data_IF_416902182577
#
_entry.id   IF_416902182577
#
_cell.length_a   1.000
_cell.length_b   1.000
_cell.length_c   1.000
_cell.angle_alpha   90.00
_cell.angle_beta   90.00
_cell.angle_gamma   90.00
#
_symmetry.space_group_name_H-M   'P 1'
#
loop_
_entity.id
_entity.type
_entity.pdbx_description
1 polymer ?
#
# COMPACT_ATOMS: atom_id res chain seq x y z
N UNK A 1 -13.60 5.00 -20.13
CA UNK A 1 -13.16 6.43 -19.52
C UNK A 1 -13.34 6.91 -21.03
N UNK A 2 -13.76 7.78 -21.80
CA UNK A 2 -13.83 8.63 -22.69
C UNK A 2 -12.83 9.94 -22.06
N UNK A 3 -11.94 10.55 -22.74
CA UNK A 3 -10.52 11.43 -22.01
C UNK A 3 -12.05 12.54 -22.69
N UNK A 4 -11.99 13.59 -21.51
CA UNK A 4 -12.71 14.56 -22.06
C UNK A 4 -11.80 16.19 -22.48
N UNK A 5 -10.44 15.74 -22.97
CA UNK A 5 -9.71 16.64 -23.46
C UNK A 5 -8.57 15.60 -24.68
N UNK A 6 -8.54 16.09 -25.61
CA UNK A 6 -8.43 15.57 -26.69
C UNK A 6 -6.47 15.39 -26.97
N UNK A 7 -5.66 15.43 -25.91
CA UNK A 7 -4.26 15.19 -25.43
C UNK A 7 -4.57 14.07 -25.00
N UNK A 8 -3.18 13.06 -25.46
CA UNK A 8 -2.80 11.70 -24.91
C UNK A 8 -2.01 11.68 -23.54
N UNK A 9 -3.04 11.55 -22.59
CA UNK A 9 -2.39 11.17 -21.65
C UNK A 9 -2.30 9.52 -21.62
N UNK A 10 -1.88 8.97 -22.51
CA UNK A 10 -2.47 7.83 -22.95
C UNK A 10 -2.83 6.66 -21.79
N UNK A 11 -1.66 6.30 -20.82
CA UNK A 11 -2.02 5.66 -20.04
C UNK A 11 -2.31 6.55 -18.55
N UNK A 12 -2.12 7.57 -18.32
CA UNK A 12 -1.68 7.98 -17.41
C UNK A 12 -3.75 7.61 -16.69
N UNK A 13 -3.95 8.68 -17.80
CA UNK A 13 -5.76 9.00 -17.57
C UNK A 13 -6.43 7.44 -17.42
N UNK A 14 -6.53 6.87 -18.11
CA UNK A 14 -7.45 5.61 -18.11
C UNK A 14 -6.74 4.84 -16.71
N UNK A 15 -5.81 4.80 -16.34
CA UNK A 15 -5.22 3.85 -14.95
C UNK A 15 -5.35 4.83 -13.79
N UNK A 16 -5.04 5.59 -13.57
CA UNK A 16 -5.27 6.61 -12.97
C UNK A 16 -6.89 6.81 -12.63
N UNK A 17 -7.99 6.76 -13.43
CA UNK A 17 -9.47 6.66 -13.21
C UNK A 17 -10.17 5.22 -13.09
N UNK A 18 -9.35 4.32 -13.68
CA UNK A 18 -10.18 3.01 -13.24
C UNK A 18 -11.22 2.88 -12.22
N UNK A 19 -10.14 2.61 -11.15
CA UNK A 19 -10.89 2.23 -9.79
C UNK A 19 -10.75 3.62 -8.98
N UNK A 20 -10.44 4.54 -9.51
CA UNK A 20 -10.56 6.20 -8.48
C UNK A 20 -11.93 6.54 -9.24
N UNK A 21 -12.14 6.63 -10.88
CA UNK A 21 -13.42 7.30 -10.87
C UNK A 21 -13.38 8.94 -11.33
N UNK A 22 -11.67 9.26 -10.86
CA UNK A 22 -11.46 10.50 -11.22
C UNK A 22 -10.71 10.57 -12.23
N UNK A 23 -10.72 11.49 -13.02
CA UNK A 23 -9.79 11.69 -13.94
C UNK A 23 -8.40 12.08 -13.48
N UNK A 24 -7.52 12.31 -14.21
CA UNK A 24 -6.18 12.88 -13.74
C UNK A 24 -5.77 13.96 -13.92
N UNK A 25 -5.57 15.10 -13.17
CA UNK A 25 -5.18 16.48 -13.64
C UNK A 25 -3.52 16.45 -14.17
N UNK A 26 -3.69 17.21 -15.51
CA UNK A 26 -1.65 17.20 -15.92
C UNK A 26 -1.12 17.97 -14.39
N UNK A 27 -0.01 17.40 -13.94
CA UNK A 27 0.78 17.24 -12.86
C UNK A 27 2.04 18.99 -13.40
N UNK A 28 1.73 19.33 -14.57
CA UNK A 28 3.35 20.21 -15.34
C UNK A 28 3.20 21.45 -14.43
N UNK A 29 2.54 21.52 -13.77
CA UNK A 29 2.42 23.04 -12.57
C UNK A 29 2.27 22.68 -11.23
N UNK A 30 1.95 21.29 -11.00
CA UNK A 30 1.85 20.81 -9.36
C UNK A 30 2.28 19.49 -9.45
N UNK A 31 3.24 19.15 -8.55
CA UNK A 31 3.63 17.25 -8.15
C UNK A 31 2.51 17.05 -7.29
N UNK A 32 1.51 17.86 -6.63
CA UNK A 32 0.01 17.06 -6.11
C UNK A 32 -0.48 16.00 -6.90
N UNK A 33 -0.52 14.81 -5.93
CA UNK A 33 -1.56 13.72 -6.79
C UNK A 33 -2.71 14.50 -6.05
N UNK A 34 -4.21 13.89 -7.02
CA UNK A 34 -5.23 14.49 -6.79
C UNK A 34 -6.56 13.53 -7.74
N UNK A 35 -6.49 12.57 -6.85
CA UNK A 35 -7.78 11.46 -7.34
C UNK A 35 -9.36 11.07 -6.32
N UNK A 36 -9.22 10.06 -6.51
CA UNK A 36 -10.33 9.75 -4.97
C UNK A 36 -9.35 8.63 -4.61
N UNK A 37 -9.97 8.08 -3.14
CA UNK A 37 -9.90 6.74 -2.88
C UNK A 37 -10.46 5.46 -3.93
N UNK A 38 -10.01 4.99 -4.51
CA UNK A 38 -10.15 3.86 -5.38
C UNK A 38 -11.32 2.16 -4.84
N UNK A 39 -11.76 2.04 -5.49
CA UNK A 39 -13.26 1.25 -5.75
C UNK A 39 -12.46 -0.41 -4.68
N UNK A 40 -11.49 -0.96 -4.88
CA UNK A 40 -11.16 -1.82 -3.94
C UNK A 40 -10.44 -1.20 -2.71
N UNK A 41 -9.79 -0.18 -2.27
CA UNK A 41 -9.69 0.24 -1.27
C UNK A 41 -10.86 0.96 -0.27
N UNK A 42 -12.36 1.13 -0.94
CA UNK A 42 -13.05 1.68 -0.26
C UNK A 42 -13.75 -0.23 0.20
N UNK A 43 -13.20 -0.63 -0.87
CA UNK A 43 -14.33 -2.63 -0.60
C UNK A 43 -13.24 -2.96 0.74
N UNK A 44 -12.15 -2.84 0.53
CA UNK A 44 -11.16 -3.47 1.48
C UNK A 44 -11.80 -3.43 2.90
N UNK A 45 -11.98 -1.99 3.14
CA UNK A 45 -12.21 -1.16 4.65
C UNK A 45 -13.62 -2.39 5.10
N UNK A 46 -14.33 -2.47 4.35
CA UNK A 46 -15.64 -3.10 5.07
C UNK A 46 -15.96 -4.73 4.83
N UNK A 47 -14.74 -5.51 3.90
CA UNK A 47 -14.46 -7.09 3.62
C UNK A 47 -13.67 -7.69 4.27
N UNK A 48 -12.59 -6.82 4.36
CA UNK A 48 -11.33 -7.77 5.09
C UNK A 48 -10.84 -8.04 6.46
N UNK A 49 -12.43 -7.50 7.37
CA UNK A 49 -12.20 -7.40 8.67
C UNK A 49 -11.48 -9.24 9.23
N UNK A 50 -11.61 -9.88 8.66
CA UNK A 50 -11.50 -11.61 8.90
C UNK A 50 -10.22 -12.06 7.72
N UNK A 51 -9.35 -11.00 7.08
CA UNK A 51 -8.10 -11.45 6.49
C UNK A 51 -6.62 -10.93 6.77
N UNK A 52 -5.92 -11.50 7.02
CA UNK A 52 -4.36 -11.10 7.46
C UNK A 52 -4.13 -9.54 7.01
N UNK A 53 -4.37 -9.62 5.69
CA UNK A 53 -3.98 -8.29 4.87
C UNK A 53 -5.43 -7.68 4.17
N UNK A 54 -5.50 -6.53 4.31
CA UNK A 54 -6.69 -5.94 3.86
C UNK A 54 -7.16 -6.08 2.55
N UNK A 55 -5.79 -5.83 1.54
CA UNK A 55 -5.87 -5.93 0.29
C UNK A 55 -4.91 -6.31 0.29
N UNK A 56 -4.19 -6.75 -1.61
CA UNK A 56 -3.06 -7.45 -1.94
C UNK A 56 -2.86 -6.28 -3.34
N UNK A 57 -2.04 -5.28 -3.75
CA UNK A 57 -1.82 -4.64 -4.88
C UNK A 57 -0.58 -5.60 -5.69
N UNK A 58 -1.48 -6.22 -6.35
CA UNK A 58 -0.77 -7.32 -7.77
C UNK A 58 -0.16 -6.32 -8.53
N UNK A 59 1.11 -6.60 -8.96
CA UNK A 59 1.72 -6.02 -10.59
C UNK A 59 2.51 -6.94 -11.40
N UNK A 60 2.66 -6.94 -12.10
CA UNK A 60 3.57 -7.77 -13.31
C UNK A 60 5.22 -7.25 -12.73
N UNK A 61 4.93 -5.77 -13.23
CA UNK A 61 6.27 -5.01 -13.15
C UNK A 61 5.77 -3.92 -11.90
N UNK A 62 7.66 -3.94 -10.91
CA UNK A 62 7.07 -2.90 -10.15
C UNK A 62 7.44 -1.11 -10.92
N UNK A 63 7.16 -0.03 -9.29
CA UNK A 63 7.56 1.17 -9.86
C UNK A 63 8.43 1.27 -10.41
N UNK A 64 9.84 0.97 -10.34
CA UNK A 64 11.11 0.87 -10.59
C UNK A 64 11.15 -0.05 -11.49
N UNK A 65 10.54 -1.22 -12.29
CA UNK A 65 10.51 -1.96 -13.49
C UNK A 65 10.44 -1.16 -14.53
N UNK A 66 8.72 -0.69 -13.90
CA UNK A 66 7.95 0.15 -15.34
C UNK A 66 8.84 1.48 -15.31
N UNK A 67 10.00 1.29 -16.43
CA UNK A 67 10.94 2.58 -16.98
C UNK A 67 11.49 3.24 -16.36
N UNK A 68 12.57 3.63 -15.80
CA UNK A 68 12.94 4.90 -14.96
C UNK A 68 12.88 5.78 -15.23
N UNK A 69 12.97 6.48 -13.97
CA UNK A 69 12.35 7.77 -13.57
C UNK A 69 12.44 8.86 -14.90
N UNK A 70 11.24 9.24 -15.22
CA UNK A 70 10.52 9.43 -16.26
C UNK A 70 10.12 9.49 -17.67
N UNK A 71 9.57 8.53 -17.29
CA UNK A 71 9.02 7.60 -18.49
C UNK A 71 7.61 8.10 -18.83
N UNK A 72 6.73 8.35 -18.07
CA UNK A 72 5.32 8.96 -17.69
C UNK A 72 4.89 9.87 -18.83
N UNK A 73 3.65 9.33 -19.13
CA UNK A 73 3.51 10.16 -20.07
C UNK A 73 3.31 11.60 -19.80
N UNK A 74 3.68 12.64 -21.11
CA UNK A 74 4.19 14.08 -20.73
C UNK A 74 3.22 14.93 -19.97
N UNK A 75 3.77 15.57 -19.03
CA UNK A 75 3.01 16.29 -17.63
C UNK A 75 2.22 15.68 -16.95
N UNK A 76 2.53 14.56 -16.84
CA UNK A 76 1.58 13.50 -15.80
C UNK A 76 2.19 12.89 -14.69
N UNK A 77 1.97 12.63 -13.54
CA UNK A 77 2.45 11.87 -12.45
C UNK A 77 2.50 10.60 -12.93
N UNK A 78 4.45 9.73 -12.51
CA UNK A 78 4.28 8.29 -12.65
C UNK A 78 2.89 7.67 -11.77
N UNK A 79 2.82 8.13 -10.89
CA UNK A 79 1.62 7.23 -9.82
C UNK A 79 0.55 7.06 -10.50
N UNK A 80 -0.09 8.33 -11.34
CA UNK A 80 -1.17 7.55 -11.99
C UNK A 80 -1.25 7.09 -13.00
N UNK A 81 0.23 6.63 -13.63
CA UNK A 81 0.26 5.24 -14.62
C UNK A 81 0.42 4.31 -13.76
N UNK A 82 1.39 3.51 -13.03
CA UNK A 82 1.57 2.74 -12.18
C UNK A 82 1.27 2.39 -11.25
N UNK A 83 0.03 2.96 -10.71
CA UNK A 83 -0.67 2.49 -9.38
C UNK A 83 -2.12 2.66 -9.67
N UNK A 84 -3.22 1.35 -9.35
CA UNK A 84 -4.82 1.50 -9.81
C UNK A 84 -5.03 1.42 -8.19
N UNK A 85 -4.33 1.46 -7.04
CA UNK A 85 -4.76 1.23 -5.82
C UNK A 85 -4.76 2.37 -5.74
N UNK A 86 -5.57 3.00 -4.57
CA UNK A 86 -5.40 4.32 -3.96
C UNK A 86 -6.34 4.56 -2.81
N UNK A 87 -5.39 4.86 -1.53
CA UNK A 87 -5.97 4.93 -0.10
C UNK A 87 -6.63 6.42 0.07
N UNK A 88 -5.97 7.48 -1.09
CA UNK A 88 -6.95 8.24 -0.46
C UNK A 88 -6.41 9.14 -1.85
N UNK A 89 -6.67 10.44 -1.93
CA UNK A 89 -7.32 11.14 -3.06
C UNK A 89 -5.10 11.65 -3.32
N UNK A 90 -4.41 11.60 -2.55
CA UNK A 90 -3.02 11.65 -3.04
C UNK A 90 -2.20 10.66 -2.64
N UNK A 91 -2.30 9.11 -2.25
CA UNK A 91 -2.22 8.47 -1.32
C UNK A 91 -1.96 6.91 -2.69
N UNK A 92 -1.27 7.14 -3.61
CA UNK A 92 -1.23 5.64 -4.34
C UNK A 92 -0.72 4.85 -3.62
N UNK A 93 -1.19 3.34 -3.85
CA UNK A 93 -0.91 2.27 -2.98
C UNK A 93 0.15 1.22 -4.31
N UNK A 94 1.72 1.06 -3.55
CA UNK A 94 2.57 0.47 -5.17
C UNK A 94 2.15 -0.86 -5.08
N UNK A 95 2.49 -1.49 -6.75
CA UNK A 95 2.32 -2.93 -6.82
C UNK A 95 3.41 -3.89 -6.56
N UNK A 96 3.56 -5.20 -6.15
CA UNK A 96 4.08 -5.87 -5.64
C UNK A 96 4.27 -6.53 -6.54
N UNK A 97 5.51 -6.68 -7.64
CA UNK A 97 5.89 -7.27 -9.09
C UNK A 97 6.20 -9.07 -8.28
N UNK A 98 6.97 -8.87 -6.99
CA UNK A 98 7.09 -10.15 -6.46
C UNK A 98 6.72 -11.40 -6.03
N UNK A 99 6.38 -12.52 -6.31
CA UNK A 99 5.80 -13.64 -5.86
C UNK A 99 6.55 -13.74 -4.58
N UNK A 100 7.42 -14.10 -4.25
CA UNK A 100 8.60 -14.04 -3.00
C UNK A 100 7.94 -13.32 -1.85
N UNK A 101 8.32 -12.13 -1.88
CA UNK A 101 7.84 -10.99 -1.26
C UNK A 101 5.89 -11.14 -0.73
N UNK A 102 5.36 -11.76 -1.98
CA UNK A 102 3.52 -11.79 -1.56
C UNK A 102 3.18 -13.08 -0.86
N UNK A 103 4.10 -14.06 -1.28
CA UNK A 103 4.07 -15.39 -0.24
C UNK A 103 4.30 -15.22 0.98
N UNK A 104 5.63 -14.63 1.42
CA UNK A 104 6.13 -13.94 3.06
C UNK A 104 5.16 -13.29 3.36
N UNK A 105 4.16 -12.41 3.02
CA UNK A 105 3.25 -11.39 3.60
C UNK A 105 2.14 -12.24 3.82
N UNK A 106 1.79 -13.24 3.15
CA UNK A 106 0.74 -14.14 3.14
C UNK A 106 0.45 -15.05 4.36
N UNK A 107 1.60 -15.82 4.10
CA UNK A 107 1.80 -17.39 4.74
C UNK A 107 3.02 -16.60 5.72
N UNK A 108 4.00 -16.07 6.01
CA UNK A 108 5.29 -15.89 6.25
C UNK A 108 6.41 -16.37 5.52
N UNK A 109 7.62 -16.23 6.53
CA UNK A 109 8.79 -16.66 5.72
C UNK A 109 9.13 -18.52 5.53
N UNK A 110 10.25 -17.74 4.46
CA UNK A 110 9.89 -19.26 3.83
C UNK A 110 11.63 -20.12 4.44
N UNK A 111 11.05 -20.96 5.32
CA UNK A 111 11.77 -22.16 5.98
C UNK A 111 11.37 -22.52 7.34
N UNK A 112 9.80 -21.66 7.69
CA UNK A 112 9.01 -22.48 8.97
C UNK A 112 7.89 -21.53 8.94
N UNK A 113 6.58 -22.51 8.80
CA UNK A 113 5.42 -22.32 8.80
C UNK A 113 4.74 -22.60 10.31
N UNK A 114 5.78 -22.46 11.20
CA UNK A 114 5.42 -22.87 12.85
C UNK A 114 4.89 -22.16 13.00
N UNK A 115 3.84 -21.91 14.06
CA UNK A 115 2.73 -21.21 15.02
C UNK A 115 3.36 -20.51 15.90
N UNK A 116 4.76 -21.01 16.14
CA UNK A 116 5.74 -20.48 17.36
C UNK A 116 6.56 -19.60 17.05
N UNK A 117 7.86 -20.07 15.28
CA UNK A 117 8.32 -18.74 14.87
C UNK A 117 7.25 -17.50 14.20
N UNK A 118 5.98 -18.23 14.46
CA UNK A 118 5.30 -16.85 13.66
C UNK A 118 4.75 -15.91 14.85
N UNK A 119 4.33 -16.43 15.93
CA UNK A 119 4.00 -15.67 17.48
C UNK A 119 5.30 -15.33 18.07
N UNK A 120 6.87 -15.55 17.36
CA UNK A 120 8.37 -14.77 17.94
C UNK A 120 8.11 -13.52 17.24
N UNK A 121 7.88 -13.63 15.84
CA UNK A 121 7.71 -12.41 15.26
C UNK A 121 7.20 -11.76 14.90
N UNK A 122 5.68 -11.86 15.65
CA UNK A 122 4.47 -10.79 15.91
C UNK A 122 5.22 -9.83 17.49
N UNK A 123 5.54 -10.98 18.20
CA UNK A 123 5.92 -9.97 19.38
C UNK A 123 6.87 -9.30 18.95
N UNK A 124 8.22 -9.05 17.95
CA UNK A 124 9.19 -8.33 17.70
C UNK A 124 8.63 -7.36 16.93
N UNK A 125 7.77 -7.24 16.06
CA UNK A 125 7.09 -6.55 15.10
C UNK A 125 6.07 -5.53 16.12
N UNK A 126 5.39 -6.03 17.04
CA UNK A 126 5.29 -5.02 18.22
C UNK A 126 6.13 -4.30 19.03
N UNK A 127 6.59 -4.83 19.59
CA UNK A 127 7.87 -3.85 20.04
C UNK A 127 8.18 -2.82 19.40
N UNK A 128 8.67 -3.27 18.04
CA UNK A 128 9.29 -2.20 17.17
C UNK A 128 8.25 -1.04 16.76
N UNK A 129 6.83 -1.32 16.38
CA UNK A 129 5.64 -0.30 16.72
C UNK A 129 5.53 0.07 17.70
N UNK A 130 5.49 -0.19 18.71
CA UNK A 130 5.65 0.78 20.36
C UNK A 130 6.56 1.53 20.07
N UNK A 131 8.18 1.40 19.94
CA UNK A 131 9.22 2.03 19.77
C UNK A 131 9.13 3.52 18.64
N UNK A 132 8.42 3.18 17.76
CA UNK A 132 8.31 3.75 16.45
C UNK A 132 7.51 5.12 17.07
N UNK A 133 5.97 4.53 17.53
CA UNK A 133 4.82 5.48 17.86
C UNK A 133 6.06 6.06 19.20
N UNK A 134 6.96 6.24 20.02
CA UNK A 134 7.32 6.77 20.53
C UNK A 134 7.71 7.75 20.26
N UNK A 135 8.37 7.50 19.11
CA UNK A 135 9.20 8.18 18.35
C UNK A 135 8.74 9.44 17.80
N UNK A 136 7.63 9.35 16.95
CA UNK A 136 6.66 9.90 16.35
C UNK A 136 5.91 10.97 17.38
N UNK A 137 5.25 10.69 18.64
CA UNK A 137 4.98 11.03 19.52
C UNK A 137 5.51 12.49 20.10
N UNK A 138 7.25 12.28 20.18
CA UNK A 138 8.05 13.14 20.46
C UNK A 138 8.31 14.24 19.66
N UNK A 139 8.28 13.83 18.30
CA UNK A 139 8.82 14.79 17.14
C UNK A 139 7.76 15.36 16.71
N UNK A 140 6.51 14.58 17.10
CA UNK A 140 5.10 15.62 16.49
C UNK A 140 4.99 16.85 17.22
N UNK A 141 5.32 17.36 18.72
CA UNK A 141 5.95 18.24 19.16
C UNK A 141 6.61 19.21 18.90
N UNK A 142 7.74 19.02 17.97
CA UNK A 142 8.96 19.74 17.38
C UNK A 142 8.50 20.09 15.72
N UNK A 143 7.91 19.42 15.24
CA UNK A 143 7.46 20.28 13.85
C UNK A 143 6.02 20.63 13.59
N UNK A 144 6.50 21.54 12.74
CA UNK A 144 5.09 22.67 12.26
C UNK A 144 3.84 21.53 11.71
N UNK A 145 2.50 22.56 11.67
CA UNK A 145 1.32 21.74 11.28
C UNK A 145 1.62 21.39 10.04
N UNK A 146 2.16 21.53 9.14
CA UNK A 146 2.55 20.72 7.79
C UNK A 146 2.59 19.64 8.07
N UNK A 147 4.08 19.18 8.65
CA UNK A 147 4.62 17.91 8.97
C UNK A 147 3.86 16.76 9.75
N UNK A 148 3.11 17.67 10.79
CA UNK A 148 2.42 17.40 11.81
C UNK A 148 1.22 16.42 11.14
N UNK A 149 0.90 16.71 10.16
CA UNK A 149 -0.38 16.06 8.97
C UNK A 149 0.19 14.71 8.54
N UNK A 150 1.30 15.06 8.12
CA UNK A 150 2.27 13.43 7.41
C UNK A 150 2.69 12.62 8.50
N UNK A 151 2.75 13.25 9.53
CA UNK A 151 3.07 12.35 10.47
C UNK A 151 1.74 11.42 11.59
N UNK A 152 0.96 12.49 11.30
CA UNK A 152 -0.85 11.84 11.27
C UNK A 152 -1.00 10.69 10.67
N UNK A 153 -0.95 10.79 9.09
CA UNK A 153 -0.90 9.91 8.45
C UNK A 153 0.03 8.41 8.86
N UNK A 154 0.95 9.08 8.72
CA UNK A 154 2.13 7.62 9.24
C UNK A 154 1.43 6.93 10.46
N UNK A 155 1.24 7.74 11.05
CA UNK A 155 0.60 7.15 12.85
C UNK A 155 -0.28 6.03 12.16
N UNK A 156 -1.28 6.73 11.53
CA UNK A 156 -2.67 6.08 10.96
C UNK A 156 -2.15 4.55 10.24
N UNK A 157 -1.57 4.71 9.75
CA UNK A 157 -0.56 3.98 9.02
C UNK A 157 -0.40 3.12 10.04
N UNK A 158 0.33 3.15 10.99
CA UNK A 158 1.13 2.26 11.57
C UNK A 158 -0.20 1.52 12.88
N UNK A 159 -1.00 2.49 13.35
CA UNK A 159 -1.97 1.67 13.82
C UNK A 159 -2.89 0.14 13.50
N UNK A 160 -2.70 0.45 11.58
CA UNK A 160 -3.92 -0.32 11.18
C UNK A 160 -1.94 -1.74 11.10
N UNK A 161 -1.22 -1.75 11.26
CA UNK A 161 -0.15 -2.67 11.11
C UNK A 161 -0.62 -3.33 12.69
N UNK A 162 -1.08 -2.37 13.64
CA UNK A 162 -0.86 -3.28 15.21
C UNK A 162 -2.26 -4.11 15.12
N UNK A 163 -3.68 -3.25 14.33
CA UNK A 163 -4.84 -3.88 14.53
C UNK A 163 -4.59 -5.21 13.64
N UNK A 164 -3.89 -5.34 12.37
CA UNK A 164 -3.11 -6.78 12.01
C UNK A 164 -2.62 -7.74 12.74
N UNK A 165 -1.83 -7.68 13.66
CA UNK A 165 -1.04 -8.07 14.25
C UNK A 165 -2.35 -8.69 15.76
N UNK A 166 -2.68 -7.88 16.04
CA UNK A 166 -4.02 -8.53 17.33
C UNK A 166 -4.97 -9.44 16.32
N UNK A 167 -5.84 -9.00 15.20
CA UNK A 167 -6.19 -9.95 14.58
C UNK A 167 -5.85 -11.25 14.08
N UNK A 168 -4.54 -11.10 13.98
CA UNK A 168 -3.33 -12.24 13.67
C UNK A 168 -3.54 -13.36 14.95
N UNK A 169 -2.74 -12.47 16.07
CA UNK A 169 -3.19 -13.24 17.53
C UNK A 169 -4.91 -13.85 17.89
N UNK A 170 -5.63 -12.84 17.37
CA UNK A 170 -7.03 -13.41 18.07
C UNK A 170 -7.68 -14.27 17.55
N UNK A 171 -7.57 -14.74 16.24
CA UNK A 171 -8.24 -15.22 15.12
C UNK A 171 -7.41 -16.67 14.64
N UNK A 172 -6.18 -16.59 15.98
CA UNK A 172 -5.90 -18.47 15.56
C UNK A 172 -5.72 -19.44 14.93
N UNK A 173 -5.82 -19.05 13.73
CA UNK A 173 -6.65 -19.88 11.85
C UNK A 173 -5.06 -20.48 12.19
N UNK A 174 -5.63 -21.94 12.08
CA UNK A 174 -4.18 -22.63 12.04
C UNK A 174 -3.75 -22.19 10.53
N UNK A 175 -2.96 -21.02 9.89
CA UNK A 175 -2.71 -21.68 8.48
C UNK A 175 -2.46 -23.11 8.49
N UNK A 176 -2.77 -23.02 6.77
CA UNK A 176 -2.10 -24.21 7.16
C UNK A 176 -0.86 -24.23 6.44
N UNK A 177 -0.03 -25.61 6.42
CA UNK A 177 1.18 -25.56 6.54
C UNK A 177 1.48 -25.88 4.46
N UNK A 178 1.62 -24.76 4.06
CA UNK A 178 2.03 -24.55 2.48
C UNK A 178 3.56 -24.74 2.46
N UNK A 179 4.07 -25.78 2.16
CA UNK A 179 5.50 -25.60 1.53
C UNK A 179 5.42 -24.41 -0.16
N UNK A 180 6.60 -23.90 -0.14
CA UNK A 180 7.05 -22.95 -0.75
C UNK A 180 6.68 -23.23 -1.97
N UNK A 181 5.79 -22.49 -3.07
CA UNK A 181 5.82 -23.00 -4.47
C UNK A 181 7.20 -23.18 -5.14
N UNK A 182 7.44 -23.58 -6.35
CA UNK A 182 8.83 -23.73 -7.18
C UNK A 182 8.60 -22.66 -7.50
N UNK A 183 9.96 -21.95 -7.55
CA UNK A 183 10.43 -20.56 -8.15
C UNK A 183 10.44 -19.35 -7.61
N UNK A 184 9.77 -19.71 -6.58
CA UNK A 184 9.79 -18.33 -5.26
C UNK A 184 10.40 -18.83 -4.32
#
# INVERSE_FOLDING_TARGET
>A
ASSRTGNPGSHAKPAGAFLTGVEPLQTTSSSSLDLGISMDQILAKTISQDTPLPSLELGLEGADTVNGVGTCGVGFNCAYQNTLAWAGPSTPLPVEPNPRVVFERLFGDIGSTDPAARRARLRRQNSILDSVLDKVRHLHGEVGRRDQRKLDEYVDSVREIERRIQNAEANGRKLPLVDSPAGI
#
